data_IF_813885659562
#
_entry.id   IF_813885659562
#
_cell.length_a   1.000
_cell.length_b   1.000
_cell.length_c   1.000
_cell.angle_alpha   90.00
_cell.angle_beta   90.00
_cell.angle_gamma   90.00
#
_symmetry.space_group_name_H-M   'P 1'
#
loop_
_entity.id
_entity.type
_entity.pdbx_description
1 polymer ?
#
# COMPACT_ATOMS: atom_id res chain seq x y z
N UNK A 1 2.91 23.19 11.87
CA UNK A 1 1.34 23.22 11.49
C UNK A 1 0.81 21.64 12.23
N UNK A 2 0.91 21.44 13.21
CA UNK A 2 0.22 20.12 13.88
C UNK A 2 -1.24 19.40 12.82
N UNK A 3 -0.75 18.64 12.08
CA UNK A 3 -2.09 17.50 11.64
C UNK A 3 -2.32 16.84 12.91
N UNK A 4 -3.60 16.87 13.33
CA UNK A 4 -4.15 15.62 14.13
C UNK A 4 -4.27 14.51 13.72
N UNK A 5 -2.87 13.92 14.70
CA UNK A 5 -2.78 12.29 15.14
C UNK A 5 -4.07 11.58 15.26
N UNK A 6 -4.94 11.24 14.06
CA UNK A 6 -6.31 11.15 14.03
C UNK A 6 -5.58 9.63 14.52
N UNK A 7 -5.42 8.86 15.70
CA UNK A 7 -5.29 7.40 16.46
C UNK A 7 -6.11 6.68 15.53
N UNK A 8 -6.08 6.71 14.59
CA UNK A 8 -7.13 5.47 12.81
C UNK A 8 -6.46 4.28 13.40
N UNK A 9 -7.73 3.74 13.74
CA UNK A 9 -7.53 2.21 14.54
C UNK A 9 -8.01 1.29 12.84
N UNK A 10 -6.91 0.49 12.36
CA UNK A 10 -6.50 -0.58 11.48
C UNK A 10 -7.67 -1.70 10.99
N UNK A 11 -8.31 -1.60 12.45
CA UNK A 11 -9.44 -2.75 12.66
C UNK A 11 -10.70 -2.13 12.64
N UNK A 12 -10.74 -0.93 13.40
CA UNK A 12 -12.47 -0.22 13.03
C UNK A 12 -12.38 0.96 12.51
N UNK A 13 -11.22 1.42 11.95
CA UNK A 13 -11.41 2.46 10.95
C UNK A 13 -11.74 2.44 9.38
N UNK A 14 -12.96 2.99 9.09
CA UNK A 14 -13.18 2.57 7.72
C UNK A 14 -11.95 3.69 7.16
N UNK A 15 -10.45 3.24 6.63
CA UNK A 15 -9.77 3.86 5.59
C UNK A 15 -10.35 4.82 4.61
N UNK A 16 -9.74 6.15 4.30
CA UNK A 16 -10.16 6.65 3.12
C UNK A 16 -10.07 5.88 1.98
N UNK A 17 -10.83 5.29 0.73
CA UNK A 17 -10.42 5.59 -0.38
C UNK A 17 -10.82 5.96 -1.63
N UNK A 18 -9.60 6.06 -2.44
CA UNK A 18 -9.69 6.27 -3.83
C UNK A 18 -9.73 5.53 -4.80
N UNK A 19 -10.85 5.89 -5.69
CA UNK A 19 -10.93 4.98 -6.71
C UNK A 19 -9.86 5.37 -7.85
N UNK A 20 -9.54 4.43 -8.76
CA UNK A 20 -8.26 5.16 -9.42
C UNK A 20 -7.67 3.76 -9.83
N UNK A 21 -6.16 3.74 -10.82
CA UNK A 21 -5.94 2.69 -11.64
C UNK A 21 -4.69 2.44 -10.48
N UNK A 22 -4.46 1.13 -10.46
CA UNK A 22 -2.92 0.37 -9.86
C UNK A 22 -1.90 0.42 -10.70
N UNK A 23 -2.12 0.62 -11.60
CA UNK A 23 -1.17 0.80 -12.92
C UNK A 23 -0.59 2.16 -12.55
N UNK A 24 -1.38 3.44 -12.36
CA UNK A 24 -0.52 5.09 -11.71
C UNK A 24 0.25 4.90 -11.15
N UNK A 25 0.09 3.89 -10.02
CA UNK A 25 0.48 3.97 -8.70
C UNK A 25 2.11 2.92 -9.25
N UNK A 26 1.77 2.08 -10.05
CA UNK A 26 3.04 1.39 -10.85
C UNK A 26 3.87 2.30 -11.49
N UNK A 27 3.37 2.91 -12.39
CA UNK A 27 4.10 4.17 -13.10
C UNK A 27 5.21 5.35 -12.21
N UNK A 28 4.02 5.54 -11.73
CA UNK A 28 4.81 6.44 -10.52
C UNK A 28 4.83 6.61 -8.95
N UNK A 29 5.28 5.47 -8.08
CA UNK A 29 3.96 5.18 -6.84
C UNK A 29 4.59 6.53 -5.74
N UNK A 30 5.92 7.12 -6.07
CA UNK A 30 6.09 8.53 -5.19
C UNK A 30 5.30 9.15 -5.55
N UNK A 31 4.48 9.45 -6.60
CA UNK A 31 3.92 10.99 -6.69
C UNK A 31 2.34 10.40 -6.23
N UNK A 32 2.06 9.13 -6.81
CA UNK A 32 0.66 8.63 -6.40
C UNK A 32 0.52 8.41 -5.10
N UNK A 33 1.68 8.07 -3.94
CA UNK A 33 1.26 8.32 -2.31
C UNK A 33 1.85 9.35 -1.40
N UNK A 34 2.31 10.28 -2.18
CA UNK A 34 2.16 11.56 -1.80
C UNK A 34 1.29 12.16 -2.28
N UNK A 35 0.37 12.24 -3.17
CA UNK A 35 -0.84 12.88 -3.53
C UNK A 35 -1.86 11.91 -2.40
N UNK A 36 -1.66 10.51 -2.35
CA UNK A 36 -2.81 10.26 -1.26
C UNK A 36 -2.41 10.48 0.13
N UNK A 37 -1.07 10.93 0.73
CA UNK A 37 -1.23 10.85 1.86
C UNK A 37 -1.14 12.69 1.71
N UNK A 38 -1.73 13.26 1.01
CA UNK A 38 -1.69 14.75 0.93
C UNK A 38 -3.23 14.62 1.24
N UNK A 39 -4.13 14.13 0.75
CA UNK A 39 -5.46 13.81 0.80
C UNK A 39 -5.91 13.57 1.90
N UNK A 40 -5.14 12.44 2.12
CA UNK A 40 -6.11 11.31 3.30
C UNK A 40 -5.26 11.33 4.50
N UNK A 41 -4.12 12.27 4.60
CA UNK A 41 -3.51 11.50 6.01
C UNK A 41 -2.73 10.58 6.37
N UNK A 42 -2.69 9.91 7.33
CA UNK A 42 -1.65 8.77 7.66
C UNK A 42 -2.34 7.83 7.07
N UNK A 43 -3.71 7.29 6.74
CA UNK A 43 -4.05 6.07 5.83
C UNK A 43 -4.60 5.99 4.68
N UNK A 44 -4.67 5.38 3.80
CA UNK A 44 -5.02 5.65 2.43
C UNK A 44 -5.53 4.07 1.90
N UNK A 45 -6.45 4.32 0.84
CA UNK A 45 -6.61 3.23 0.11
C UNK A 45 -6.95 3.48 -1.16
N UNK A 46 -6.19 2.71 -2.10
CA UNK A 46 -6.38 2.89 -3.56
C UNK A 46 -7.22 1.65 -4.58
N UNK A 47 -7.85 1.76 -5.04
CA UNK A 47 -8.97 1.05 -5.49
C UNK A 47 -9.11 1.01 -6.69
N UNK A 48 -9.35 -0.50 -7.40
CA UNK A 48 -9.30 -0.54 -8.97
C UNK A 48 -10.13 -1.53 -8.76
N UNK A 49 -11.57 -1.57 -9.15
CA UNK A 49 -12.49 -2.37 -8.90
C UNK A 49 -12.67 -3.36 -7.66
N UNK A 50 -12.18 -4.98 -7.71
CA UNK A 50 -12.00 -5.63 -6.74
C UNK A 50 -10.40 -5.67 -5.94
N UNK A 51 -9.79 -4.88 -6.68
CA UNK A 51 -8.65 -5.03 -6.11
C UNK A 51 -7.96 -3.64 -5.46
N UNK A 52 -7.57 -3.91 -4.28
CA UNK A 52 -7.23 -2.88 -3.35
C UNK A 52 -5.74 -2.72 -2.82
N UNK A 53 -5.40 -1.33 -2.48
CA UNK A 53 -3.64 -1.53 -2.04
C UNK A 53 -3.58 -0.27 -1.05
N UNK A 54 -3.65 -0.93 0.44
CA UNK A 54 -3.31 0.57 1.75
C UNK A 54 -2.20 0.69 1.41
N UNK A 55 -1.92 1.86 1.99
CA UNK A 55 -0.88 2.93 2.54
C UNK A 55 -1.10 3.14 3.81
N UNK A 56 0.04 3.06 4.71
CA UNK A 56 0.21 3.30 5.82
C UNK A 56 1.44 4.22 5.99
N UNK A 57 0.95 5.73 6.21
CA UNK A 57 2.39 6.50 6.23
C UNK A 57 2.62 7.47 7.85
N UNK A 58 1.68 6.64 8.99
CA UNK A 58 2.42 7.02 10.01
C UNK A 58 3.31 5.90 10.69
N UNK A 59 4.14 6.72 11.76
CA UNK A 59 5.04 5.48 12.19
C UNK A 59 4.11 4.03 13.21
N UNK A 60 3.26 4.70 14.19
CA UNK A 60 2.68 3.69 14.96
C UNK A 60 1.68 2.85 14.61
N UNK A 61 0.98 2.96 13.37
CA UNK A 61 0.77 1.96 12.46
C UNK A 61 1.39 1.35 11.59
N UNK A 62 2.28 1.99 10.85
CA UNK A 62 3.81 0.77 10.41
C UNK A 62 4.23 -0.42 11.29
N UNK A 63 4.58 0.24 12.78
CA UNK A 63 4.63 -0.67 13.78
C UNK A 63 3.79 -1.79 14.16
N UNK A 64 2.19 -0.95 14.39
CA UNK A 64 1.36 -2.15 14.09
C UNK A 64 1.45 -3.34 13.77
N UNK A 65 1.58 -2.79 12.06
CA UNK A 65 1.29 -4.06 11.09
C UNK A 65 2.65 -4.70 11.05
N UNK A 66 3.35 -4.31 11.20
CA UNK A 66 5.06 -4.93 11.21
C UNK A 66 4.97 -5.86 12.38
N UNK A 67 4.44 -5.80 13.38
CA UNK A 67 4.54 -6.67 14.53
C UNK A 67 3.64 -7.51 14.78
N UNK A 68 2.60 -7.79 14.04
CA UNK A 68 1.45 -8.54 13.75
C UNK A 68 1.45 -9.32 13.03
N UNK A 69 2.62 -10.45 12.93
CA UNK A 69 2.48 -11.27 11.78
C UNK A 69 1.72 -12.45 11.79
N UNK A 70 0.75 -12.46 12.87
CA UNK A 70 -0.34 -13.47 12.80
C UNK A 70 -1.54 -13.07 11.93
N UNK A 71 -1.75 -11.43 11.90
CA UNK A 71 -2.66 -10.77 10.91
C UNK A 71 -2.02 -10.52 9.70
N UNK A 72 -0.83 -9.58 9.43
CA UNK A 72 -0.16 -9.12 8.73
C UNK A 72 0.89 -10.41 7.93
N UNK A 73 0.38 -10.46 6.77
CA UNK A 73 1.23 -11.84 6.19
C UNK A 73 2.10 -11.14 4.92
N UNK A 74 3.85 -11.52 4.73
CA UNK A 74 4.16 -10.74 3.70
C UNK A 74 4.36 -11.55 2.79
N UNK A 75 3.51 -10.84 1.02
CA UNK A 75 2.81 -11.35 0.19
C UNK A 75 4.64 -10.24 -0.56
N UNK A 76 4.96 -11.40 -1.24
CA UNK A 76 5.96 -10.85 -2.27
C UNK A 76 5.23 -9.98 -3.18
N UNK A 77 5.52 -8.55 -3.48
CA UNK A 77 4.72 -8.00 -4.11
C UNK A 77 3.15 -8.02 -4.68
N UNK A 78 2.59 -6.80 -4.01
CA UNK A 78 1.49 -6.43 -3.76
C UNK A 78 0.93 -6.17 -5.66
N UNK A 79 1.63 -5.68 -6.56
CA UNK A 79 1.41 -5.50 -7.56
C UNK A 79 2.30 -6.32 -9.08
N UNK A 80 2.08 -6.62 -9.79
CA UNK A 80 3.13 -6.83 -10.97
C UNK A 80 3.05 -5.86 -11.98
N UNK A 81 4.53 -5.85 -11.96
CA UNK A 81 4.82 -5.05 -13.40
C UNK A 81 4.64 -5.04 -14.92
N UNK A 82 4.26 -4.17 -15.56
CA UNK A 82 3.78 -4.63 -17.14
C UNK A 82 4.86 -5.46 -17.30
N UNK A 83 4.22 -5.78 -18.70
CA UNK A 83 4.81 -6.60 -19.31
C UNK A 83 6.23 -6.37 -19.75
N UNK A 84 7.22 -7.24 -19.60
CA UNK A 84 8.67 -7.33 -19.79
C UNK A 84 9.63 -5.99 -19.20
N UNK A 85 8.73 -5.61 -18.45
CA UNK A 85 9.67 -4.46 -17.36
C UNK A 85 10.72 -5.33 -16.31
N UNK A 86 11.19 -4.28 -15.54
CA UNK A 86 12.29 -4.77 -14.62
C UNK A 86 11.21 -5.53 -13.68
N UNK A 87 10.49 -4.72 -12.90
CA UNK A 87 10.00 -4.83 -11.76
C UNK A 87 8.99 -6.40 -12.20
N UNK A 88 8.60 -6.74 -13.41
CA UNK A 88 7.68 -8.10 -13.60
C UNK A 88 8.77 -9.09 -13.44
N UNK A 89 9.89 -9.28 -14.30
CA UNK A 89 11.04 -9.91 -13.71
C UNK A 89 11.02 -10.34 -11.97
N UNK A 90 11.65 -8.95 -11.50
CA UNK A 90 11.32 -9.48 -9.99
C UNK A 90 10.47 -9.60 -9.27
N UNK A 91 9.14 -9.43 -9.70
CA UNK A 91 7.93 -9.83 -9.31
C UNK A 91 8.19 -11.87 -9.64
N UNK A 92 8.28 -12.10 -10.51
CA UNK A 92 8.32 -13.36 -10.98
C UNK A 92 9.12 -14.38 -11.32
N UNK A 93 10.44 -13.82 -10.59
CA UNK A 93 11.70 -14.89 -10.82
C UNK A 93 12.02 -15.10 -9.48
N UNK A 94 13.30 -15.69 -9.65
CA UNK A 94 13.80 -16.52 -7.57
C UNK A 94 13.13 -16.22 -6.63
N UNK A 95 12.53 -14.63 -6.22
CA UNK A 95 12.13 -14.60 -5.06
C UNK A 95 10.61 -15.01 -4.94
N UNK A 96 9.96 -15.68 -6.19
CA UNK A 96 8.66 -16.38 -5.68
C UNK A 96 8.78 -17.59 -5.53
N UNK A 97 10.26 -18.61 -5.85
CA UNK A 97 9.91 -20.17 -5.73
C UNK A 97 10.38 -20.28 -4.56
N UNK A 98 10.86 -19.74 -3.86
CA UNK A 98 11.24 -20.27 -2.18
C UNK A 98 10.46 -19.62 -1.14
N UNK A 99 9.02 -20.56 -1.61
CA UNK A 99 7.98 -20.73 -0.61
C UNK A 99 8.49 -22.06 0.14
#
# INVERSE_FOLDING_TARGET
>A
MDRPTTEFNLWTGQPPITEGRLQDFVADPIACMRELHREHGDVAVLRESEQQLAFIFSPELNHQVLSDTKQFYSRFFALRGPKRSAQRRLTCGLLSMNG
#
